data_IF_992505139345
#
_entry.id   IF_992505139345
#
_cell.length_a   1.000
_cell.length_b   1.000
_cell.length_c   1.000
_cell.angle_alpha   90.00
_cell.angle_beta   90.00
_cell.angle_gamma   90.00
#
_symmetry.space_group_name_H-M   'P 1'
#
loop_
_entity.id
_entity.type
_entity.pdbx_description
1 polymer ?
#
# COMPACT_ATOMS: atom_id res chain seq x y z
N UNK A 1 9.30 -4.51 -11.35
CA UNK A 1 8.02 -5.12 -11.67
C UNK A 1 7.19 -4.62 -10.55
N UNK A 2 7.54 -5.19 -8.93
CA UNK A 2 6.50 -5.46 -8.08
C UNK A 2 5.45 -3.78 -7.89
N UNK A 3 6.49 -2.63 -8.18
CA UNK A 3 5.48 -1.43 -8.32
C UNK A 3 4.01 -1.79 -9.05
N UNK A 4 3.84 -2.18 -10.16
CA UNK A 4 2.80 -2.02 -11.20
C UNK A 4 1.97 -3.08 -10.59
N UNK A 5 2.67 -3.88 -9.99
CA UNK A 5 1.43 -4.99 -9.18
C UNK A 5 0.89 -4.33 -7.70
N UNK A 6 2.02 -3.95 -7.31
CA UNK A 6 1.22 -3.30 -6.33
C UNK A 6 0.00 -1.73 -6.36
N UNK A 7 0.43 -1.22 -7.13
CA UNK A 7 -0.35 0.24 -7.58
C UNK A 7 -1.81 -0.87 -8.47
N UNK A 8 -1.78 -1.57 -9.10
CA UNK A 8 -2.77 -2.21 -9.78
C UNK A 8 -3.73 -2.96 -8.33
N UNK A 9 -3.19 -3.27 -7.29
CA UNK A 9 -3.50 -4.10 -6.15
C UNK A 9 -4.41 -3.09 -5.41
N UNK A 10 -3.57 -1.69 -5.41
CA UNK A 10 -4.20 -0.39 -4.61
C UNK A 10 -5.22 0.45 -4.61
N UNK A 11 -5.53 -0.41 -6.46
CA UNK A 11 -6.40 0.67 -6.89
C UNK A 11 -7.99 -0.21 -7.16
N UNK A 12 -7.74 -0.97 -6.47
CA UNK A 12 -8.92 -1.83 -5.88
C UNK A 12 -9.73 -1.05 -4.97
N UNK A 13 -11.20 -0.76 -4.93
CA UNK A 13 -11.97 0.16 -3.75
C UNK A 13 -11.72 -0.66 -2.67
N UNK A 14 -11.33 -0.08 -1.39
CA UNK A 14 -11.22 -0.79 -0.59
C UNK A 14 -13.01 -0.58 0.23
N UNK A 15 -13.85 -1.57 1.06
CA UNK A 15 -15.14 -1.06 1.33
C UNK A 15 -14.79 -0.19 2.88
N UNK A 16 -14.07 0.10 3.08
CA UNK A 16 -13.57 1.26 4.54
C UNK A 16 -11.91 1.80 4.25
N UNK A 17 -12.36 3.13 5.02
CA UNK A 17 -10.78 3.76 4.96
C UNK A 17 -10.14 2.89 5.98
N UNK A 18 -10.22 2.16 6.75
CA UNK A 18 -9.45 1.53 7.71
C UNK A 18 -8.07 0.57 6.88
N UNK A 19 -9.50 0.07 5.95
CA UNK A 19 -8.86 -1.43 5.16
C UNK A 19 -7.81 -0.61 3.62
N UNK A 20 -8.40 0.44 3.37
CA UNK A 20 -7.70 1.51 2.66
C UNK A 20 -6.04 1.95 3.29
N UNK A 21 -6.17 2.13 5.01
CA UNK A 21 -4.55 2.12 5.73
C UNK A 21 -3.71 0.74 5.19
N UNK A 22 -4.82 -0.54 5.73
CA UNK A 22 -4.34 -1.66 5.94
C UNK A 22 -3.60 -1.89 4.01
N UNK A 23 -4.26 -1.58 3.32
CA UNK A 23 -4.22 -1.87 2.13
C UNK A 23 -2.56 -0.65 1.71
N UNK A 24 -2.53 0.32 2.14
CA UNK A 24 -1.81 1.17 1.71
C UNK A 24 -0.27 1.32 2.46
N UNK A 25 -0.29 0.41 3.37
CA UNK A 25 0.68 0.26 4.27
C UNK A 25 1.22 -1.54 3.52
N UNK A 26 0.63 -2.18 3.47
CA UNK A 26 0.59 -3.44 3.05
C UNK A 26 1.59 -3.43 1.81
N UNK A 27 1.01 -2.80 0.67
CA UNK A 27 1.82 -1.90 -0.70
C UNK A 27 3.11 -1.49 -0.10
N UNK A 28 3.16 -0.31 0.38
CA UNK A 28 4.39 0.18 0.85
C UNK A 28 5.33 -1.00 1.19
N UNK A 29 5.06 -2.11 1.87
CA UNK A 29 6.02 -2.65 2.69
C UNK A 29 6.38 -4.17 1.47
N UNK A 30 5.56 -4.00 0.52
CA UNK A 30 6.07 -5.09 -0.67
C UNK A 30 6.81 -4.32 -1.54
N UNK A 31 6.83 -3.07 -1.76
CA UNK A 31 7.09 -2.27 -2.29
C UNK A 31 8.45 -2.28 -2.34
N UNK A 32 8.84 -2.18 -0.53
CA UNK A 32 9.58 -1.35 0.10
C UNK A 32 10.81 -2.84 -0.54
N UNK A 33 10.23 -3.69 -0.15
CA UNK A 33 10.80 -5.20 0.06
C UNK A 33 11.57 -6.04 -1.10
N UNK A 34 10.75 -5.20 -2.32
CA UNK A 34 11.14 -5.37 -3.64
C UNK A 34 12.70 -4.90 -4.08
N UNK A 35 12.58 -3.92 -3.25
CA UNK A 35 14.29 -2.95 -4.39
C UNK A 35 15.16 -3.52 -4.13
N UNK A 36 16.05 -3.24 -4.72
CA UNK A 36 17.59 -3.96 -4.43
C UNK A 36 18.53 -3.23 -3.14
N UNK A 37 19.27 -3.99 -2.87
CA UNK A 37 19.55 -3.38 -1.43
C UNK A 37 20.63 -2.47 -1.94
N UNK A 38 21.02 -2.28 -3.17
CA UNK A 38 22.23 -1.68 -3.14
C UNK A 38 21.38 0.06 -4.10
N UNK A 39 20.13 0.02 -3.84
CA UNK A 39 19.50 0.99 -4.97
C UNK A 39 19.57 2.57 -4.07
N UNK A 40 19.50 3.43 -4.50
CA UNK A 40 18.93 4.62 -4.02
C UNK A 40 17.49 4.88 -4.03
N UNK A 41 17.50 4.92 -2.52
CA UNK A 41 15.93 4.93 -1.77
C UNK A 41 15.32 6.46 -2.21
N UNK A 42 15.93 7.02 -2.33
CA UNK A 42 15.23 8.90 -2.22
C UNK A 42 14.42 8.58 -4.09
N UNK A 43 15.51 8.32 -4.91
CA UNK A 43 15.37 8.01 -6.52
C UNK A 43 14.17 7.07 -6.42
N UNK A 44 14.24 6.00 -6.27
CA UNK A 44 13.00 4.92 -6.25
C UNK A 44 11.56 5.43 -5.52
N UNK A 45 12.20 5.79 -4.63
CA UNK A 45 10.69 6.40 -3.82
C UNK A 45 9.93 7.77 -4.84
N UNK A 46 10.68 8.57 -4.80
CA UNK A 46 10.35 10.00 -5.94
C UNK A 46 9.22 9.11 -7.25
N UNK A 47 9.95 7.84 -8.04
CA UNK A 47 9.75 7.33 -9.43
C UNK A 47 8.63 6.75 -8.86
N UNK A 48 7.91 6.01 -7.34
CA UNK A 48 7.25 5.44 -6.91
C UNK A 48 5.92 6.69 -6.90
N UNK A 49 6.38 8.14 -6.20
CA UNK A 49 5.33 8.44 -5.90
C UNK A 49 5.17 9.19 -7.11
N UNK A 50 5.65 9.44 -8.26
CA UNK A 50 5.35 10.28 -9.11
C UNK A 50 4.11 8.85 -10.30
N UNK A 51 4.76 7.66 -10.04
CA UNK A 51 3.54 6.60 -10.68
C UNK A 51 1.82 6.59 -10.38
N UNK A 52 2.61 6.95 -8.85
CA UNK A 52 0.97 6.36 -7.76
C UNK A 52 0.79 7.65 -7.80
N UNK A 53 0.43 9.04 -7.84
CA UNK A 53 0.30 10.55 -8.01
C UNK A 53 -1.27 10.60 -8.70
N UNK A 54 -1.43 10.05 -10.32
CA UNK A 54 -2.77 9.74 -10.56
C UNK A 54 -3.80 9.27 -9.77
N UNK A 55 -3.72 8.18 -9.81
CA UNK A 55 -4.76 7.84 -8.76
C UNK A 55 -4.87 7.60 -7.26
N UNK A 56 -3.84 8.74 -6.66
CA UNK A 56 -4.47 9.06 -5.37
C UNK A 56 -5.78 10.09 -5.35
N UNK A 57 -6.28 10.53 -6.57
CA UNK A 57 -7.62 10.40 -6.31
C UNK A 57 -8.71 9.48 -6.42
N UNK A 58 -8.38 8.47 -6.91
CA UNK A 58 -9.32 7.43 -7.34
C UNK A 58 -9.48 5.98 -5.80
N UNK A 59 -8.20 6.38 -5.25
CA UNK A 59 -7.75 5.08 -4.41
C UNK A 59 -7.72 5.87 -3.16
N UNK A 60 -8.18 5.51 -2.11
CA UNK A 60 -8.10 6.06 -0.97
C UNK A 60 -6.40 5.01 0.02
N UNK A 61 -6.27 3.87 -0.48
CA UNK A 61 -5.04 3.31 -0.48
C UNK A 61 -4.09 3.80 -0.74
N UNK A 62 -3.97 4.05 -2.20
CA UNK A 62 -3.10 4.80 -2.60
C UNK A 62 -2.55 6.44 -2.10
N UNK A 63 -3.55 7.04 -1.80
CA UNK A 63 -2.97 7.91 -0.99
C UNK A 63 -2.86 7.76 0.26
N UNK A 64 -2.48 6.78 1.07
CA UNK A 64 -1.90 6.60 2.14
C UNK A 64 -0.62 5.81 1.51
N UNK A 65 -0.27 5.35 0.80
CA UNK A 65 0.90 4.36 0.01
C UNK A 65 1.48 5.91 -0.37
N UNK A 66 1.32 7.27 -1.05
CA UNK A 66 2.00 7.95 -1.21
C UNK A 66 2.56 8.69 0.14
N UNK A 67 1.26 8.94 1.39
CA UNK A 67 1.74 9.79 1.87
C UNK A 67 3.13 9.13 2.90
N UNK A 68 3.00 7.83 2.72
CA UNK A 68 4.09 6.95 3.39
C UNK A 68 5.30 7.21 2.46
N UNK A 69 5.26 6.54 1.69
CA UNK A 69 6.48 7.54 0.64
C UNK A 69 7.31 8.96 0.79
N UNK A 70 6.28 9.61 0.74
CA UNK A 70 6.28 11.36 1.56
C UNK A 70 7.37 10.98 3.16
N UNK A 71 6.44 10.59 3.85
CA UNK A 71 6.99 10.24 5.09
C UNK A 71 8.50 9.86 5.49
N UNK A 72 8.65 8.42 4.55
CA UNK A 72 10.10 7.81 4.43
C UNK A 72 10.96 8.62 4.29
N UNK A 73 10.91 9.82 3.56
CA UNK A 73 11.79 10.60 3.03
C UNK A 73 11.79 12.21 3.58
N UNK A 74 11.17 12.32 4.79
CA UNK A 74 11.82 13.17 6.27
C UNK A 74 12.69 13.10 6.61
N UNK A 75 13.48 14.22 6.68
CA UNK A 75 14.56 14.48 7.38
C UNK A 75 14.02 15.72 8.89
N UNK A 76 14.54 15.27 10.04
CA UNK A 76 14.91 14.07 10.17
C UNK A 76 14.21 12.90 10.43
N UNK A 77 14.50 11.71 9.94
CA UNK A 77 14.46 10.31 9.98
C UNK A 77 13.10 10.09 11.25
N UNK A 78 11.82 10.27 11.03
CA UNK A 78 10.92 9.74 11.72
C UNK A 78 10.40 8.61 11.70
N UNK A 79 10.28 7.56 13.15
CA UNK A 79 9.93 5.76 12.84
C UNK A 79 8.34 6.03 12.27
N UNK A 80 8.52 5.12 10.77
CA UNK A 80 6.90 4.55 10.43
C UNK A 80 6.04 4.03 11.36
N UNK A 81 4.94 3.97 11.02
CA UNK A 81 3.91 3.37 11.78
C UNK A 81 3.02 2.46 10.65
N UNK A 82 3.85 1.54 11.37
CA UNK A 82 3.65 0.26 9.70
C UNK A 82 2.75 -0.84 10.35
N UNK A 83 1.64 -1.22 10.57
CA UNK A 83 0.99 -2.07 10.84
C UNK A 83 0.61 -3.11 9.90
N UNK A 84 1.05 -4.37 10.07
CA UNK A 84 0.66 -5.50 9.61
C UNK A 84 -0.62 -5.28 9.08
N UNK A 85 -1.01 -5.64 8.08
CA UNK A 85 -2.83 -5.82 7.87
C UNK A 85 -3.55 -6.97 9.12
N UNK A 86 -4.60 -6.81 9.34
CA UNK A 86 -5.10 -8.06 10.02
C UNK A 86 -5.28 -8.78 9.21
N UNK A 87 -5.43 -10.21 9.15
CA UNK A 87 -5.56 -11.73 8.46
C UNK A 87 -6.92 -11.32 8.16
N UNK A 88 -7.77 -11.52 7.30
CA UNK A 88 -9.28 -11.36 6.63
C UNK A 88 -9.25 -12.34 5.82
N UNK A 89 -9.88 -14.03 6.88
CA UNK A 89 -10.39 -15.16 6.20
C UNK A 89 -11.58 -14.52 5.35
N UNK A 90 -11.77 -14.22 4.13
CA UNK A 90 -12.77 -14.70 3.56
C UNK A 90 -13.13 -16.25 3.70
N UNK A 91 -14.41 -16.08 4.12
CA UNK A 91 -15.14 -16.46 4.55
C UNK A 91 -15.50 -18.27 4.08
N UNK A 92 -14.55 -19.38 4.00
CA UNK A 92 -14.79 -20.88 3.59
C UNK A 92 -16.54 -20.86 3.07
N UNK A 93 -16.43 -22.00 2.55
CA UNK A 93 -17.31 -22.83 1.89
C UNK A 93 -18.88 -22.88 2.64
N UNK A 94 -18.51 -22.50 4.24
CA UNK A 94 -19.78 -22.81 5.54
C UNK A 94 -20.39 -21.41 5.13
N UNK A 95 -19.48 -19.99 4.75
CA UNK A 95 -19.98 -18.97 4.68
C UNK A 95 -21.02 -18.42 3.58
N UNK A 96 -20.89 -19.37 2.63
CA UNK A 96 -21.94 -19.38 1.33
C UNK A 96 -23.27 -20.06 1.63
N UNK A 97 -23.18 -20.72 2.97
CA UNK A 97 -24.72 -21.52 3.45
C UNK A 97 -25.82 -20.82 4.27
N UNK A 98 -25.11 -19.80 4.82
CA UNK A 98 -25.95 -18.64 5.86
C UNK A 98 -26.49 -17.81 4.74
N UNK A 99 -26.88 -17.76 3.37
CA UNK A 99 -27.13 -16.78 2.65
C UNK A 99 -28.30 -17.36 1.80
N UNK A 100 -28.95 -18.60 1.85
CA UNK A 100 -29.88 -19.13 1.30
C UNK A 100 -31.08 -19.44 1.92
#
# INVERSE_FOLDING_TARGET
MVLNHVLNRLQTHPADQLRAVELGQLGFMEWLGSLPGDSDFDRQARAAYARALPFQRVSPAIGVFCALLLAARRMPPEPLNLCLPRPHRRGGSKARRQVQ
#
